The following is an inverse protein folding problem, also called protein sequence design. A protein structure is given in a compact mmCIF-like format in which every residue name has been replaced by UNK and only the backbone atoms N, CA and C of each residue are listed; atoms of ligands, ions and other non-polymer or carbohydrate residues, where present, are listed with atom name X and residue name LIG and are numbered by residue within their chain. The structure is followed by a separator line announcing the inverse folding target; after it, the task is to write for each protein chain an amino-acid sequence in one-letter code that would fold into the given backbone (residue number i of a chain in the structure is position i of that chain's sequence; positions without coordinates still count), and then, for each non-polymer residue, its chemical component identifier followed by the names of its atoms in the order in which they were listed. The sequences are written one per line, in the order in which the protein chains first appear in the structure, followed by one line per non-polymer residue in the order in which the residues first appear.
data_IF_891007035631
#
_entry.id   IF_891007035631
#
_cell.length_a   1.000
_cell.length_b   1.000
_cell.length_c   1.000
_cell.angle_alpha   90.00
_cell.angle_beta   90.00
_cell.angle_gamma   90.00
#
_symmetry.space_group_name_H-M   'P 1'
#
loop_
_entity.id
_entity.type
_entity.pdbx_description
1 polymer ?
#
# COMPACT_ATOMS: atom_id res chain seq x y z
N UNK A 1 -6.13 -14.55 -16.22
CA UNK A 1 -6.47 -15.21 -15.11
C UNK A 1 -5.66 -14.79 -14.15
N UNK A 2 -6.43 -14.72 -12.65
CA UNK A 2 -5.87 -13.70 -11.61
C UNK A 2 -5.38 -14.92 -10.81
N UNK A 3 -3.96 -15.42 -10.02
CA UNK A 3 -3.98 -16.38 -9.10
C UNK A 3 -3.14 -15.35 -7.87
N UNK A 4 -3.79 -15.45 -6.85
CA UNK A 4 -3.12 -14.92 -5.51
C UNK A 4 -2.81 -15.60 -4.14
N UNK A 5 -1.93 -15.42 -3.75
CA UNK A 5 -1.27 -15.94 -2.42
C UNK A 5 -1.27 -14.82 -1.47
N UNK A 6 -1.99 -14.98 -0.52
CA UNK A 6 -2.10 -14.30 0.74
C UNK A 6 -1.62 -15.15 1.63
N UNK A 7 0.16 -14.55 2.52
CA UNK A 7 0.61 -15.09 3.96
C UNK A 7 0.25 -14.53 5.03
N UNK A 8 -1.33 -14.99 5.79
CA UNK A 8 -1.74 -14.65 6.72
C UNK A 8 -0.75 -15.39 8.26
N UNK A 9 0.24 -15.57 7.96
CA UNK A 9 1.00 -16.19 8.83
C UNK A 9 1.43 -15.62 10.28
N UNK A 10 1.08 -15.14 11.13
CA UNK A 10 2.10 -15.15 12.39
C UNK A 10 3.76 -15.39 13.02
N UNK A 11 4.44 -14.79 12.23
CA UNK A 11 5.84 -14.66 12.07
C UNK A 11 6.93 -14.04 11.20
N UNK A 12 8.12 -14.30 11.53
CA UNK A 12 9.24 -13.49 10.71
C UNK A 12 9.38 -14.36 9.44
N UNK A 13 8.33 -15.25 8.66
CA UNK A 13 8.51 -16.59 7.98
C UNK A 13 8.76 -15.39 6.33
N UNK A 14 8.89 -14.12 6.03
CA UNK A 14 8.38 -13.36 4.46
C UNK A 14 9.47 -13.34 3.71
N UNK A 15 10.68 -13.74 4.20
CA UNK A 15 12.27 -14.09 3.77
C UNK A 15 12.66 -15.16 3.27
N UNK A 16 12.06 -16.19 3.86
CA UNK A 16 12.21 -17.87 3.64
C UNK A 16 11.13 -18.13 2.36
N UNK A 17 9.67 -17.40 2.49
CA UNK A 17 8.50 -18.29 2.12
C UNK A 17 8.28 -17.45 0.51
N UNK A 18 8.84 -16.44 0.23
CA UNK A 18 8.87 -15.83 -0.73
C UNK A 18 8.55 -16.31 -2.33
N UNK A 19 10.16 -17.15 -2.55
CA UNK A 19 10.50 -17.39 -3.48
C UNK A 19 9.67 -18.68 -3.74
N UNK A 20 9.37 -19.09 -2.30
CA UNK A 20 8.52 -20.48 -3.08
C UNK A 20 7.22 -20.41 -3.28
N UNK A 21 6.84 -19.57 -2.86
CA UNK A 21 5.23 -18.95 -3.77
C UNK A 21 5.32 -18.11 -4.60
N UNK A 22 6.30 -17.91 -4.87
CA UNK A 22 6.25 -17.33 -6.72
C UNK A 22 6.67 -18.50 -7.05
N UNK A 23 7.39 -19.42 -6.85
CA UNK A 23 7.48 -20.90 -7.86
C UNK A 23 5.91 -20.96 -7.66
N UNK A 24 5.41 -22.01 -6.74
CA UNK A 24 4.19 -22.19 -6.31
C UNK A 24 3.06 -21.22 -7.27
N UNK A 25 2.95 -20.18 -6.86
CA UNK A 25 2.12 -19.09 -8.04
C UNK A 25 2.17 -19.52 -9.62
N UNK A 26 3.24 -19.16 -10.08
CA UNK A 26 3.47 -19.89 -11.13
C UNK A 26 3.62 -20.98 -11.77
N UNK A 27 3.62 -22.09 -10.96
CA UNK A 27 2.99 -23.35 -11.18
C UNK A 27 1.81 -23.61 -11.20
N UNK A 28 0.94 -23.10 -10.63
CA UNK A 28 -0.71 -23.15 -10.55
C UNK A 28 -1.02 -22.42 -11.74
N UNK A 29 -0.29 -20.89 -12.42
CA UNK A 29 -0.85 -20.81 -13.44
C UNK A 29 -0.55 -21.27 -14.69
N UNK A 30 0.34 -22.47 -14.58
CA UNK A 30 1.09 -22.94 -15.95
C UNK A 30 1.59 -22.28 -16.69
N UNK A 31 2.69 -21.19 -15.67
CA UNK A 31 3.49 -20.41 -16.67
C UNK A 31 4.64 -20.95 -15.89
N UNK A 32 6.27 -21.04 -16.79
CA UNK A 32 7.00 -20.62 -16.28
C UNK A 32 8.25 -18.95 -16.09
N UNK A 33 9.03 -18.95 -15.44
CA UNK A 33 9.97 -17.93 -15.28
C UNK A 33 10.29 -16.98 -16.65
N UNK A 34 10.37 -17.48 -17.81
CA UNK A 34 11.00 -17.36 -19.01
C UNK A 34 9.02 -16.58 -19.75
N UNK A 35 8.04 -16.95 -18.88
CA UNK A 35 6.57 -16.40 -19.54
C UNK A 35 6.77 -14.98 -18.95
N UNK A 36 7.47 -14.76 -18.02
CA UNK A 36 6.66 -13.38 -17.27
C UNK A 36 7.58 -12.02 -18.55
N UNK A 37 6.70 -10.87 -18.63
CA UNK A 37 7.08 -9.74 -18.98
C UNK A 37 7.44 -8.60 -18.43
N UNK A 38 6.49 -8.51 -17.02
CA UNK A 38 7.78 -7.61 -15.84
C UNK A 38 7.47 -8.11 -15.03
N UNK A 39 7.89 -7.68 -13.52
CA UNK A 39 7.31 -7.94 -12.19
C UNK A 39 6.98 -6.57 -11.05
N UNK A 40 5.92 -6.06 -10.88
CA UNK A 40 5.53 -5.38 -10.65
C UNK A 40 5.67 -5.72 -8.78
N UNK A 41 6.23 -4.31 -8.23
CA UNK A 41 6.59 -4.52 -6.81
C UNK A 41 6.04 -3.52 -5.85
N UNK A 42 5.54 -3.31 -4.23
CA UNK A 42 5.32 -2.34 -3.68
C UNK A 42 6.51 -1.43 -3.41
N UNK A 43 6.91 -0.12 -3.65
CA UNK A 43 7.78 0.51 -3.73
C UNK A 43 8.07 1.08 -2.15
N UNK A 44 7.04 1.15 -1.54
CA UNK A 44 6.37 1.69 -0.42
C UNK A 44 5.54 3.09 -0.10
N UNK A 45 5.33 3.55 1.01
CA UNK A 45 5.44 3.44 2.18
C UNK A 45 5.27 1.91 2.72
N UNK A 46 5.60 1.08 4.23
CA UNK A 46 5.83 0.09 4.36
C UNK A 46 6.52 -0.23 5.38
N UNK A 47 6.24 -1.33 5.67
CA UNK A 47 7.33 -2.35 6.09
C UNK A 47 8.82 -2.34 6.03
N UNK A 48 9.55 -1.74 6.92
CA UNK A 48 10.92 -1.63 6.12
C UNK A 48 11.82 -3.15 5.82
N UNK A 49 11.32 -3.75 6.37
CA UNK A 49 12.18 -5.43 6.71
C UNK A 49 11.06 -6.12 5.21
N UNK A 50 9.96 -6.15 5.08
CA UNK A 50 8.95 -6.49 3.90
C UNK A 50 9.97 -5.70 2.53
N UNK A 51 9.81 -4.41 2.41
CA UNK A 51 10.09 -3.79 1.69
C UNK A 51 11.15 -3.97 0.86
N UNK A 52 12.38 -3.98 2.24
CA UNK A 52 13.50 -4.45 1.48
C UNK A 52 13.65 -6.45 0.78
N UNK A 53 13.15 -7.12 1.30
CA UNK A 53 12.76 -8.34 1.03
C UNK A 53 12.19 -8.24 -0.23
N UNK A 54 10.81 -7.92 -0.53
CA UNK A 54 10.42 -7.64 -1.52
C UNK A 54 11.22 -7.16 -2.63
N UNK A 55 11.48 -6.04 -2.77
CA UNK A 55 12.19 -5.01 -3.82
C UNK A 55 13.70 -5.73 -4.04
N UNK A 56 14.31 -6.75 -3.05
CA UNK A 56 15.79 -7.30 -3.74
C UNK A 56 15.23 -8.50 -4.47
N UNK A 57 13.92 -8.95 -4.14
CA UNK A 57 13.50 -10.39 -4.87
C UNK A 57 13.00 -10.12 -5.96
N UNK A 58 12.04 -9.12 -6.41
CA UNK A 58 11.91 -8.43 -7.85
C UNK A 58 13.17 -7.87 -8.60
N UNK A 59 13.83 -6.92 -8.41
CA UNK A 59 15.19 -6.71 -8.73
C UNK A 59 16.03 -8.02 -9.39
N UNK A 60 16.46 -8.90 -8.19
CA UNK A 60 16.71 -10.03 -8.77
C UNK A 60 16.07 -10.93 -9.77
N UNK A 61 15.07 -11.22 -10.11
CA UNK A 61 14.09 -11.49 -11.02
C UNK A 61 14.32 -11.08 -11.95
N UNK A 62 13.95 -9.38 -12.01
CA UNK A 62 14.23 -8.87 -13.11
C UNK A 62 15.41 -8.57 -13.91
N UNK A 63 16.48 -8.54 -13.16
CA UNK A 63 17.64 -8.79 -13.66
C UNK A 63 18.40 -10.02 -14.55
N UNK A 64 17.46 -11.67 -13.68
CA UNK A 64 18.31 -12.29 -14.47
C UNK A 64 17.19 -13.11 -15.34
N UNK A 65 16.05 -12.40 -15.40
CA UNK A 65 15.31 -12.36 -16.87
C UNK A 65 15.02 -11.18 -17.97
N UNK A 66 16.11 -10.06 -17.66
CA UNK A 66 15.88 -9.30 -18.58
C UNK A 66 14.95 -8.86 -19.03
N UNK A 67 13.69 -8.06 -17.62
CA UNK A 67 12.35 -7.83 -18.14
C UNK A 67 12.18 -6.71 -17.00
N UNK A 68 11.45 -6.05 -17.26
CA UNK A 68 11.38 -4.29 -16.66
C UNK A 68 10.84 -4.45 -15.18
N UNK A 69 11.14 -3.96 -14.33
CA UNK A 69 10.60 -3.86 -12.74
C UNK A 69 9.71 -2.71 -13.04
N UNK A 70 8.28 -2.67 -11.99
CA UNK A 70 7.42 -1.67 -12.13
C UNK A 70 6.98 -1.46 -10.74
N UNK A 71 7.58 -0.20 -10.44
CA UNK A 71 7.50 0.02 -8.74
C UNK A 71 6.28 0.98 -8.98
N UNK A 72 5.56 0.29 -7.31
CA UNK A 72 3.92 0.83 -7.36
C UNK A 72 3.85 1.53 -5.87
N UNK A 73 3.63 2.78 -5.87
CA UNK A 73 3.63 3.55 -4.76
C UNK A 73 2.15 2.99 -3.81
N UNK A 74 2.70 2.42 -2.62
CA UNK A 74 1.43 1.55 -1.49
C UNK A 74 -0.06 2.60 -1.14
N UNK A 75 0.68 3.78 -1.64
CA UNK A 75 -0.52 4.63 -0.67
C UNK A 75 -1.34 5.07 -2.14
N UNK A 76 -1.00 4.53 -3.08
CA UNK A 76 -1.72 4.85 -4.35
C UNK A 76 -2.69 3.89 -4.56
N UNK A 77 -2.15 2.59 -4.36
CA UNK A 77 -2.96 1.36 -4.42
C UNK A 77 -4.11 1.38 -3.55
N UNK A 78 -3.96 1.74 -2.17
CA UNK A 78 -4.80 2.09 -0.76
C UNK A 78 -6.10 2.85 -1.88
N UNK A 79 -5.41 4.07 -2.41
CA UNK A 79 -6.16 5.04 -3.04
C UNK A 79 -7.21 4.60 -3.75
N UNK A 80 -6.84 3.70 -4.38
CA UNK A 80 -7.37 3.20 -5.52
C UNK A 80 -8.55 2.07 -5.43
N UNK A 81 -8.57 1.94 -4.05
CA UNK A 81 -9.46 0.16 -3.64
C UNK A 81 -11.13 1.12 -3.22
N UNK A 82 -10.96 2.38 -3.40
CA UNK A 82 -12.34 3.37 -2.88
C UNK A 82 -12.60 4.35 -4.00
N UNK A 83 -14.23 4.55 -4.52
CA UNK A 83 -14.38 5.47 -5.29
C UNK A 83 -14.88 6.53 -4.33
N UNK A 84 -15.03 7.75 -4.92
CA UNK A 84 -15.46 8.82 -4.10
C UNK A 84 -16.55 10.11 -5.24
N UNK A 85 -17.15 10.25 -5.03
CA UNK A 85 -18.02 11.54 -5.82
C UNK A 85 -17.28 12.91 -5.66
N UNK A 86 -17.39 13.20 -4.31
CA UNK A 86 -16.70 14.53 -4.00
C UNK A 86 -15.56 14.75 -2.72
N UNK A 87 -14.80 15.44 -2.42
CA UNK A 87 -13.95 15.46 -1.60
C UNK A 87 -12.67 14.86 -1.56
N UNK A 88 -11.74 13.91 -0.83
CA UNK A 88 -10.31 13.94 -1.33
C UNK A 88 -10.04 12.37 -0.10
N UNK A 89 -9.40 11.67 -0.87
CA UNK A 89 -8.95 10.12 0.10
C UNK A 89 -7.79 10.54 0.44
N UNK A 90 -7.36 10.23 1.65
CA UNK A 90 -6.32 10.23 2.47
C UNK A 90 -5.81 8.53 3.18
N UNK A 91 -5.19 7.74 2.42
CA UNK A 91 -4.72 6.55 2.81
C UNK A 91 -3.40 6.99 3.80
N UNK A 92 -3.32 6.06 4.68
CA UNK A 92 -2.51 6.23 5.93
C UNK A 92 -1.87 4.74 5.90
N UNK A 93 -0.91 4.46 6.49
CA UNK A 93 -0.15 3.43 7.34
C UNK A 93 0.51 3.61 8.16
N UNK A 94 0.53 2.91 9.38
CA UNK A 94 1.29 2.64 10.23
C UNK A 94 3.40 2.80 10.14
N UNK A 95 3.10 4.13 10.91
CA UNK A 95 4.53 4.26 10.91
C UNK A 95 4.96 4.81 12.35
N UNK A 96 4.08 3.26 13.20
CA UNK A 96 4.52 3.35 14.46
C UNK A 96 3.71 4.64 15.72
N UNK A 97 3.36 4.19 16.68
CA UNK A 97 2.90 5.36 17.58
C UNK A 97 2.10 6.21 16.85
N UNK A 98 1.95 7.77 17.13
CA UNK A 98 1.16 8.34 16.71
C UNK A 98 1.99 9.04 15.33
N UNK A 99 2.59 8.37 14.58
CA UNK A 99 3.23 8.56 13.06
C UNK A 99 2.18 7.69 12.13
N UNK A 100 1.94 8.68 11.12
CA UNK A 100 1.36 8.02 9.99
C UNK A 100 2.22 7.84 8.67
N UNK A 101 2.45 7.52 7.97
CA UNK A 101 2.64 7.65 6.24
C UNK A 101 1.62 8.19 5.83
N UNK A 102 1.13 9.16 4.79
CA UNK A 102 0.12 9.58 4.53
C UNK A 102 0.11 10.18 2.99
N UNK A 103 -0.54 10.13 2.25
CA UNK A 103 -0.60 11.29 1.13
C UNK A 103 -2.16 11.80 0.45
N UNK A 104 -2.53 12.92 -0.28
CA UNK A 104 -4.15 13.75 -0.65
C UNK A 104 -4.07 12.75 -1.93
N UNK A 105 -4.89 12.34 -2.49
CA UNK A 105 -5.36 12.19 -3.67
C UNK A 105 -7.25 12.47 -3.62
N UNK A 106 -7.08 13.10 -5.07
CA UNK A 106 -8.08 13.81 -5.63
C UNK A 106 -9.36 12.57 -6.04
N UNK A 107 -10.24 12.40 -6.08
CA UNK A 107 -11.77 11.79 -6.76
C UNK A 107 -11.41 11.29 -7.79
N UNK A 108 -10.47 11.36 -8.77
CA UNK A 108 -9.44 10.96 -9.85
C UNK A 108 -8.11 10.18 -9.79
N UNK A 109 -7.90 10.14 -8.45
CA UNK A 109 -6.85 9.35 -8.10
C UNK A 109 -5.86 9.68 -8.03
N UNK A 110 -5.35 11.35 -8.40
CA UNK A 110 -4.91 12.21 -8.85
C UNK A 110 -3.82 12.20 -7.46
N UNK A 111 -2.76 12.33 -7.30
CA UNK A 111 -1.89 12.77 -6.12
C UNK A 111 -1.68 14.06 -5.76
N UNK A 112 -2.27 15.53 -4.64
CA UNK A 112 -2.40 16.07 -4.63
C UNK A 112 -1.53 16.96 -3.63
N UNK A 113 -1.59 15.86 -2.86
CA UNK A 113 0.27 15.66 -1.70
C UNK A 113 0.73 15.23 -1.30
N UNK A 114 2.06 15.04 -1.68
CA UNK A 114 3.08 13.90 -1.71
C UNK A 114 2.66 13.11 -0.56
N UNK A 115 3.15 11.72 -0.63
CA UNK A 115 3.41 11.21 0.69
C UNK A 115 4.56 11.87 1.74
N UNK A 116 4.20 11.65 3.09
CA UNK A 116 5.59 12.27 3.99
C UNK A 116 4.89 11.49 5.33
N UNK A 117 5.56 11.06 5.81
CA UNK A 117 5.55 10.76 7.83
C UNK A 117 5.30 11.90 8.32
N UNK A 118 3.96 11.81 9.14
CA UNK A 118 3.53 13.41 10.19
C UNK A 118 2.77 12.81 11.26
N UNK A 119 3.13 13.39 12.36
CA UNK A 119 2.37 12.62 13.52
C UNK A 119 1.40 13.45 13.66
N UNK A 120 -0.18 12.29 13.93
CA UNK A 120 -1.00 12.51 14.12
C UNK A 120 -1.70 13.75 15.52
N UNK A 121 -1.59 14.99 15.01
CA UNK A 121 -2.87 15.34 15.89
C UNK A 121 -4.10 15.85 15.83
N UNK A 122 -4.74 16.52 17.10
CA UNK A 122 -6.30 16.75 16.69
C UNK A 122 -6.19 18.02 15.62
N UNK A 123 -5.12 18.57 15.29
CA UNK A 123 -5.25 19.59 14.16
C UNK A 123 -5.15 18.90 12.72
N UNK A 124 -4.85 17.75 12.55
CA UNK A 124 -4.07 17.53 11.54
C UNK A 124 -5.41 17.21 10.43
N UNK A 125 -4.66 17.77 9.29
CA UNK A 125 -5.87 18.08 8.17
C UNK A 125 -7.23 19.21 8.02
N UNK A 126 -6.78 19.79 9.23
CA UNK A 126 -7.63 20.85 9.72
C UNK A 126 -7.84 21.89 8.77
N UNK A 127 -7.06 22.16 7.41
CA UNK A 127 -6.63 23.16 6.52
C UNK A 127 -7.88 22.83 5.64
N UNK A 128 -7.82 21.60 5.71
CA UNK A 128 -9.12 20.90 4.38
C UNK A 128 -10.45 21.06 4.55
N UNK A 129 -10.82 22.16 3.98
CA UNK A 129 -12.69 22.19 4.25
C UNK A 129 -13.39 21.05 3.68
N UNK A 130 -13.26 20.21 2.46
CA UNK A 130 -13.28 19.00 2.08
C UNK A 130 -13.47 17.40 2.87
N UNK A 131 -14.84 17.10 2.39
CA UNK A 131 -14.72 15.86 3.01
C UNK A 131 -13.68 14.92 2.81
N UNK A 132 -13.10 14.45 4.03
CA UNK A 132 -12.08 13.38 3.97
C UNK A 132 -12.29 12.18 4.15
N UNK A 133 -11.94 10.96 3.47
CA UNK A 133 -12.30 9.66 3.37
C UNK A 133 -11.02 9.32 4.04
N UNK A 134 -10.94 8.69 5.27
CA UNK A 134 -9.23 7.86 5.53
C UNK A 134 -9.48 6.70 5.40
N UNK A 135 -8.50 6.28 4.36
CA UNK A 135 -8.27 4.11 4.59
C UNK A 135 -7.02 3.96 4.86
N UNK A 136 -6.68 2.83 5.23
CA UNK A 136 -5.70 2.19 5.47
C UNK A 136 -5.94 1.67 6.95
N UNK A 137 -4.21 0.76 7.14
CA UNK A 137 -4.41 0.40 8.33
C UNK A 137 -4.45 1.51 10.45
N UNK A 138 -4.18 2.39 9.46
CA UNK A 138 -3.95 3.40 10.48
C UNK A 138 -5.41 4.16 10.77
N UNK A 139 -6.33 3.96 9.73
CA UNK A 139 -7.42 4.82 10.34
C UNK A 139 -8.39 4.48 11.29
N UNK A 140 -8.28 3.31 12.23
CA UNK A 140 -8.89 3.08 13.46
C UNK A 140 -7.72 3.69 14.20
N UNK A 141 -6.64 4.23 14.65
CA UNK A 141 -5.65 5.06 15.18
C UNK A 141 -5.90 6.43 15.07
N UNK A 142 -6.00 7.06 13.72
CA UNK A 142 -6.74 8.13 13.94
C UNK A 142 -7.88 8.77 13.82
N UNK A 143 -8.95 8.00 14.10
CA UNK A 143 -10.37 8.06 14.09
C UNK A 143 -10.53 8.59 16.06
N UNK A 144 -9.33 7.77 17.02
CA UNK A 144 -9.48 8.57 18.15
C UNK A 144 -9.10 9.96 18.12
N UNK A 145 -8.41 10.34 17.31
CA UNK A 145 -7.57 11.53 17.79
C UNK A 145 -8.53 12.52 16.64
N UNK A 146 -9.02 12.66 15.43
CA UNK A 146 -9.41 13.43 14.22
C UNK A 146 -11.17 13.12 14.40
N UNK A 147 -11.62 14.50 15.07
CA UNK A 147 -12.68 14.35 15.28
C UNK A 147 -13.67 15.76 14.42
N UNK A 148 -13.92 15.70 13.26
CA UNK A 148 -14.55 16.69 12.60
C UNK A 148 -15.74 16.12 11.95
N UNK A 149 -16.89 16.98 11.24
CA UNK A 149 -18.00 16.73 10.64
C UNK A 149 -17.60 15.88 9.02
N UNK A 150 -16.77 16.36 8.76
CA UNK A 150 -16.35 16.43 7.15
C UNK A 150 -15.16 15.32 7.29
N UNK A 151 -14.56 14.51 8.46
CA UNK A 151 -13.79 13.12 8.73
C UNK A 151 -14.79 11.77 8.24
N UNK A 152 -14.23 11.38 7.26
CA UNK A 152 -15.01 9.62 7.33
C UNK A 152 -14.30 8.87 7.25
N UNK A 153 -14.12 7.79 8.30
CA UNK A 153 -13.07 6.74 7.91
C UNK A 153 -14.25 5.51 7.47
N UNK A 154 -13.32 5.17 6.22
CA UNK A 154 -13.85 4.01 6.10
C UNK A 154 -13.19 2.68 6.21
N UNK A 155 -13.76 1.72 6.71
CA UNK A 155 -13.06 0.55 7.34
C UNK A 155 -13.05 -0.38 6.11
N UNK A 156 -12.21 -2.23 6.68
CA UNK A 156 -11.95 -2.94 5.89
C UNK A 156 -11.73 -2.27 4.62
N UNK A 157 -10.95 -1.45 4.66
CA UNK A 157 -9.52 -0.95 2.88
C UNK A 157 -8.46 -1.05 3.63
N UNK A 158 -7.52 -2.02 3.77
CA UNK A 158 -6.27 -2.21 3.81
C UNK A 158 -5.52 -2.92 2.82
#
# INVERSE_FOLDING_TARGET
MIVCREIAEMGYSHAEKLHVFIEEILSEANLKFSDLNAVAVSQGPGSYTGLRIGVSAAKGLCYALDIPLIAVDTLEVLASQIAIEEGVIVPMIDARRMEVYSAIFDKNHQKIRETKAEILTEDSFSDINQTIYFIGDSSQKAKTLLQKDNFVFVDDVI
#
